data_IF_729965533359
#
_entry.id   IF_729965533359
#
_cell.length_a   1.000
_cell.length_b   1.000
_cell.length_c   1.000
_cell.angle_alpha   90.00
_cell.angle_beta   90.00
_cell.angle_gamma   90.00
#
_symmetry.space_group_name_H-M   'P 1'
#
loop_
_entity.id
_entity.type
_entity.pdbx_description
1 polymer ?
#
# COMPACT_ATOMS: atom_id res chain seq x y z
N UNK A 1 -14.88 -10.76 9.76
CA UNK A 1 -13.79 -10.91 9.08
C UNK A 1 -12.36 -10.81 9.63
N UNK A 2 -11.58 -11.83 9.51
CA UNK A 2 -10.64 -11.97 10.59
C UNK A 2 -9.18 -11.22 9.67
N UNK A 3 -7.93 -11.05 10.70
CA UNK A 3 -6.97 -10.21 9.99
C UNK A 3 -6.47 -9.99 8.77
N UNK A 4 -6.28 -11.14 8.58
CA UNK A 4 -5.67 -11.51 7.06
C UNK A 4 -6.71 -11.42 6.00
N UNK A 5 -8.01 -11.61 6.23
CA UNK A 5 -8.76 -10.50 5.32
C UNK A 5 -8.80 -9.39 5.17
N UNK A 6 -8.68 -8.65 6.14
CA UNK A 6 -8.54 -6.99 5.98
C UNK A 6 -7.30 -6.78 5.19
N UNK A 7 -6.26 -7.44 5.67
CA UNK A 7 -4.93 -7.03 5.32
C UNK A 7 -5.17 -7.40 3.43
N UNK A 8 -5.53 -8.34 3.33
CA UNK A 8 -6.20 -8.58 1.75
C UNK A 8 -6.93 -7.57 1.47
N UNK A 9 -7.64 -7.26 2.17
CA UNK A 9 -8.81 -6.46 1.32
C UNK A 9 -8.20 -4.86 1.48
N UNK A 10 -7.33 -3.96 2.42
CA UNK A 10 -6.74 -3.65 2.25
C UNK A 10 -5.57 -3.24 1.05
N UNK A 11 -4.85 -4.21 1.00
CA UNK A 11 -3.69 -4.44 -0.06
C UNK A 11 -4.28 -4.18 -1.51
N UNK A 12 -5.40 -4.65 -1.78
CA UNK A 12 -6.27 -4.73 -2.69
C UNK A 12 -6.65 -3.40 -3.26
N UNK A 13 -7.35 -2.76 -2.10
CA UNK A 13 -7.91 -1.41 -2.38
C UNK A 13 -6.84 -0.15 -2.39
N UNK A 14 -5.39 -0.40 -1.39
CA UNK A 14 -4.50 0.48 -1.95
C UNK A 14 -3.91 0.36 -3.00
N UNK A 15 -3.80 -0.94 -3.93
CA UNK A 15 -3.01 -1.04 -5.50
C UNK A 15 -4.01 -0.52 -6.33
N UNK A 16 -5.36 -0.08 -6.33
CA UNK A 16 -6.46 0.04 -6.98
C UNK A 16 -6.13 1.96 -6.84
N UNK A 17 -5.87 2.68 -5.53
CA UNK A 17 -5.43 3.76 -5.55
C UNK A 17 -4.53 4.03 -5.93
N UNK A 18 -3.79 3.40 -6.20
CA UNK A 18 -1.98 3.75 -6.96
C UNK A 18 -2.59 3.77 -8.39
N UNK A 19 -3.27 2.59 -8.92
CA UNK A 19 -3.36 2.60 -10.53
C UNK A 19 -4.06 3.71 -10.40
N UNK A 20 -5.45 4.49 -9.79
CA UNK A 20 -6.09 5.66 -10.05
C UNK A 20 -5.27 7.08 -10.49
N UNK A 21 -4.27 7.02 -9.26
CA UNK A 21 -3.35 8.34 -9.41
C UNK A 21 -2.37 7.95 -10.71
N UNK A 22 -1.94 6.85 -11.41
CA UNK A 22 -1.51 7.11 -12.46
C UNK A 22 -2.01 6.76 -13.96
N UNK A 23 -3.64 7.31 -13.84
CA UNK A 23 -4.53 7.38 -15.10
C UNK A 23 -4.12 8.76 -15.57
N UNK A 24 -4.00 8.73 -17.22
CA UNK A 24 -3.69 9.70 -17.86
C UNK A 24 -4.86 9.46 -19.12
N UNK A 25 -5.71 10.57 -19.37
CA UNK A 25 -6.73 10.43 -20.17
C UNK A 25 -7.42 8.88 -20.10
N UNK A 26 -7.85 8.39 -19.11
CA UNK A 26 -8.65 7.20 -18.51
C UNK A 26 -7.92 6.09 -18.61
N UNK A 27 -6.47 5.95 -18.85
CA UNK A 27 -6.45 5.08 -18.97
C UNK A 27 -4.06 4.68 -18.27
N UNK A 28 -4.28 3.97 -17.37
CA UNK A 28 -3.07 3.40 -16.81
C UNK A 28 -1.72 3.58 -17.79
N UNK A 29 -0.92 4.48 -17.19
CA UNK A 29 0.50 5.08 -18.01
C UNK A 29 1.10 3.00 -17.92
N UNK A 30 1.25 2.35 -18.17
CA UNK A 30 2.16 1.36 -18.14
C UNK A 30 3.42 1.15 -17.11
N UNK A 31 3.46 0.51 -16.02
CA UNK A 31 4.85 0.03 -15.25
C UNK A 31 5.05 -1.25 -15.40
N UNK A 32 6.47 -1.91 -15.97
CA UNK A 32 6.70 -3.48 -16.17
C UNK A 32 7.87 -3.33 -15.56
N UNK A 33 7.37 -4.58 -14.45
CA UNK A 33 8.28 -5.37 -14.17
C UNK A 33 8.74 -6.44 -13.91
N UNK A 34 9.53 -6.99 -13.30
CA UNK A 34 10.21 -8.50 -13.60
C UNK A 34 9.16 -9.09 -12.81
N UNK A 35 8.76 -10.63 -13.23
CA UNK A 35 8.52 -11.61 -11.70
C UNK A 35 9.32 -13.15 -12.13
N UNK A 36 9.84 -12.91 -10.71
CA UNK A 36 10.22 -14.54 -10.35
C UNK A 36 8.69 -15.87 -10.36
N UNK A 37 7.96 -15.27 -10.47
CA UNK A 37 6.46 -16.65 -10.05
C UNK A 37 6.37 -17.06 -11.11
N UNK A 38 6.94 -18.38 -11.07
CA UNK A 38 6.64 -19.44 -12.37
C UNK A 38 5.72 -20.10 -12.58
N UNK A 39 4.39 -20.26 -11.86
CA UNK A 39 3.16 -19.92 -11.94
C UNK A 39 2.89 -19.00 -13.15
N UNK A 40 2.80 -17.99 -12.48
CA UNK A 40 2.60 -17.34 -13.39
C UNK A 40 2.83 -16.92 -14.75
N UNK A 41 4.22 -17.01 -14.52
CA UNK A 41 4.93 -16.93 -16.31
C UNK A 41 4.30 -18.21 -16.92
N UNK A 42 4.24 -19.36 -16.57
CA UNK A 42 3.31 -20.13 -17.46
C UNK A 42 2.21 -19.84 -17.88
N UNK A 43 1.55 -19.42 -17.32
CA UNK A 43 0.41 -18.83 -17.17
C UNK A 43 0.15 -17.66 -18.29
N UNK A 44 0.78 -16.97 -18.47
CA UNK A 44 1.29 -15.87 -19.26
C UNK A 44 2.54 -15.51 -20.44
N UNK A 45 2.92 -16.53 -20.43
CA UNK A 45 4.31 -16.75 -21.42
C UNK A 45 5.17 -15.47 -21.31
N UNK A 46 5.20 -15.00 -20.08
CA UNK A 46 6.06 -14.11 -20.34
C UNK A 46 6.08 -13.69 -18.58
N UNK A 47 7.83 -13.02 -18.38
CA UNK A 47 8.20 -12.75 -16.93
C UNK A 47 8.02 -11.48 -16.81
N UNK A 48 7.37 -10.81 -17.51
CA UNK A 48 7.30 -9.11 -17.53
C UNK A 48 5.44 -9.00 -17.19
N UNK A 49 5.42 -8.21 -16.08
CA UNK A 49 4.17 -8.08 -16.15
C UNK A 49 3.72 -6.08 -15.73
N UNK A 50 2.35 -5.93 -16.13
CA UNK A 50 2.49 -4.22 -16.36
C UNK A 50 1.50 -4.58 -14.76
N UNK A 51 1.83 -4.18 -13.55
CA UNK A 51 1.52 -4.20 -12.38
C UNK A 51 0.61 -2.85 -12.16
N UNK A 52 0.97 -1.43 -13.24
CA UNK A 52 0.01 -0.51 -13.37
C UNK A 52 -1.93 -0.93 -14.03
N UNK A 53 -1.66 -1.93 -14.63
CA UNK A 53 -2.97 -2.20 -15.84
C UNK A 53 -3.27 -3.87 -15.30
N UNK A 54 -2.69 -4.22 -14.04
CA UNK A 54 -3.17 -5.48 -13.59
C UNK A 54 -3.66 -5.42 -12.38
N UNK A 55 -4.93 -6.27 -12.22
CA UNK A 55 -5.36 -5.99 -10.99
C UNK A 55 -5.07 -7.15 -9.68
N UNK A 56 -4.97 -6.48 -8.60
CA UNK A 56 -4.57 -7.05 -7.48
C UNK A 56 -4.11 -8.67 -7.36
N UNK A 57 -5.75 -9.31 -7.43
CA UNK A 57 -6.06 -10.54 -7.66
C UNK A 57 -5.02 -10.94 -8.47
N UNK A 58 -4.55 -10.42 -9.47
CA UNK A 58 -4.05 -11.47 -10.94
C UNK A 58 -2.79 -10.84 -10.75
N UNK A 59 -2.12 -10.45 -9.75
CA UNK A 59 -0.53 -9.95 -9.63
C UNK A 59 -0.35 -11.46 -9.60
N UNK A 60 1.05 -11.37 -10.01
CA UNK A 60 2.23 -12.36 -9.30
C UNK A 60 2.65 -12.66 -7.73
N UNK A 61 2.79 -13.64 -7.15
CA UNK A 61 2.74 -13.55 -5.88
C UNK A 61 3.58 -13.00 -4.95
N UNK A 62 4.74 -12.60 -5.94
CA UNK A 62 5.79 -11.29 -5.35
C UNK A 62 5.62 -10.55 -5.68
N UNK A 63 5.20 -9.74 -6.38
CA UNK A 63 4.42 -8.42 -6.17
C UNK A 63 3.13 -8.27 -5.25
N UNK A 64 2.06 -9.35 -5.17
CA UNK A 64 1.00 -10.00 -4.40
C UNK A 64 2.01 -9.39 -2.75
N UNK A 65 3.25 -10.68 -2.47
CA UNK A 65 3.27 -10.19 -1.21
C UNK A 65 4.05 -9.08 -0.96
N UNK A 66 4.34 -8.34 -1.58
CA UNK A 66 5.20 -6.37 -1.53
C UNK A 66 3.90 -5.88 -0.61
N UNK A 67 2.78 -6.02 -1.59
CA UNK A 67 1.79 -5.78 -1.57
C UNK A 67 0.92 -5.64 -0.21
N UNK A 68 0.95 -6.80 0.35
CA UNK A 68 0.37 -7.60 1.50
C UNK A 68 1.17 -6.70 2.45
N UNK A 69 2.64 -7.12 2.35
CA UNK A 69 3.38 -6.72 3.33
C UNK A 69 3.24 -4.79 3.77
N UNK A 70 3.31 -4.36 2.79
CA UNK A 70 2.92 -3.00 2.93
C UNK A 70 1.72 -3.02 4.04
N UNK A 71 0.17 -3.59 3.52
CA UNK A 71 -0.93 -3.11 4.10
C UNK A 71 -0.78 -4.03 5.30
N UNK A 72 0.21 -5.37 5.61
CA UNK A 72 -0.03 -5.43 6.73
C UNK A 72 0.34 -4.22 7.90
N UNK A 73 1.77 -3.98 7.57
CA UNK A 73 2.35 -2.49 8.42
C UNK A 73 0.95 -1.87 8.70
N UNK A 74 -0.08 -1.53 8.05
CA UNK A 74 -0.60 -0.19 8.10
C UNK A 74 -2.01 -0.67 8.71
N UNK A 75 -2.21 -1.92 8.75
CA UNK A 75 -3.51 -2.72 9.22
C UNK A 75 -2.84 -2.69 10.82
N UNK A 76 -1.96 -3.42 11.14
CA UNK A 76 -1.80 -3.61 12.06
C UNK A 76 -1.58 -2.50 13.40
N UNK A 77 -1.01 -1.12 12.85
CA UNK A 77 -0.83 -0.05 13.19
C UNK A 77 -2.50 0.84 13.83
N UNK A 78 -3.37 0.77 13.01
CA UNK A 78 -4.48 1.03 13.13
C UNK A 78 -5.43 0.45 13.80
N UNK A 79 -5.23 -0.79 13.77
CA UNK A 79 -5.77 -2.11 14.83
C UNK A 79 -5.24 -1.58 15.78
N UNK A 80 -4.28 -1.35 16.37
CA UNK A 80 -3.88 -1.60 17.64
C UNK A 80 -4.70 -0.24 18.35
N UNK A 81 -4.49 1.03 17.15
CA UNK A 81 -4.73 2.50 17.52
C UNK A 81 -6.83 2.15 18.03
N UNK A 82 -7.51 1.61 17.32
CA UNK A 82 -8.67 1.64 17.34
C UNK A 82 -9.17 0.89 18.46
N UNK A 83 -8.17 -0.56 18.98
CA UNK A 83 -8.65 -1.09 20.10
C UNK A 83 -8.46 -0.27 21.13
N UNK A 84 -7.52 0.98 21.67
CA UNK A 84 -6.96 2.13 22.64
C UNK A 84 -8.02 2.49 22.89
N UNK A 85 -8.77 3.46 21.46
CA UNK A 85 -9.02 4.55 21.73
C UNK A 85 -10.31 4.66 20.93
N UNK A 86 -11.50 5.57 21.64
CA UNK A 86 -12.84 5.09 20.75
C UNK A 86 -13.15 5.92 19.78
N UNK A 87 -12.06 7.20 19.37
CA UNK A 87 -11.79 8.14 18.13
C UNK A 87 -10.47 8.07 17.54
N UNK A 88 -10.72 8.12 16.36
CA UNK A 88 -9.20 8.11 15.82
C UNK A 88 -9.48 9.61 15.49
N UNK A 89 -8.47 10.79 16.00
CA UNK A 89 -8.13 11.78 15.45
C UNK A 89 -7.27 12.11 14.14
N UNK A 90 -7.28 13.55 13.71
CA UNK A 90 -6.28 13.93 12.65
C UNK A 90 -5.20 13.97 12.85
N UNK A 91 -4.85 14.44 13.93
CA UNK A 91 -3.76 13.87 14.78
C UNK A 91 -2.78 12.69 14.93
N UNK A 92 -3.85 11.91 14.94
CA UNK A 92 -3.60 10.37 15.09
C UNK A 92 -2.87 9.75 13.96
N UNK A 93 -4.11 10.33 12.88
CA UNK A 93 -3.68 10.08 11.63
C UNK A 93 -2.00 10.26 11.07
N UNK A 94 -1.78 11.60 11.23
CA UNK A 94 -0.70 12.13 11.18
C UNK A 94 0.00 11.64 11.53
N UNK A 95 0.39 11.09 13.00
CA UNK A 95 1.26 10.36 13.57
C UNK A 95 1.55 8.59 13.37
N UNK A 96 0.47 8.27 12.40
CA UNK A 96 0.55 6.93 11.83
C UNK A 96 1.34 7.43 10.88
N UNK A 97 0.74 7.81 9.71
CA UNK A 97 1.24 8.30 8.64
C UNK A 97 2.60 8.21 8.56
N UNK A 98 3.27 9.01 9.92
CA UNK A 98 4.43 9.47 9.60
C UNK A 98 5.43 7.95 10.24
N UNK A 99 4.81 7.32 10.90
CA UNK A 99 5.58 5.82 11.06
C UNK A 99 5.19 4.93 10.11
N UNK A 100 4.03 5.05 9.27
CA UNK A 100 4.03 4.32 7.94
C UNK A 100 5.56 4.52 7.38
N UNK A 101 5.25 6.20 6.57
CA UNK A 101 6.60 6.75 5.96
C UNK A 101 8.22 6.38 6.50
N UNK A 102 8.38 5.87 7.71
CA UNK A 102 9.69 5.60 8.63
C UNK A 102 9.73 3.72 7.87
N UNK A 103 8.57 3.02 8.15
CA UNK A 103 8.37 2.12 8.01
C UNK A 103 8.65 1.24 6.38
N UNK A 104 8.52 2.37 5.21
CA UNK A 104 8.49 2.43 4.27
C UNK A 104 10.22 2.60 3.65
N UNK A 105 10.17 3.43 3.85
CA UNK A 105 11.70 3.80 4.13
C UNK A 105 12.66 2.96 4.05
N UNK A 106 12.76 2.16 5.22
CA UNK A 106 13.50 1.19 6.25
C UNK A 106 13.70 -0.11 5.18
N UNK A 107 12.51 -0.37 4.71
CA UNK A 107 11.97 -1.75 3.71
C UNK A 107 12.50 -1.44 2.56
N UNK A 108 12.75 0.15 1.92
CA UNK A 108 13.42 0.27 0.81
C UNK A 108 14.72 0.83 0.93
N UNK A 109 15.68 0.79 2.10
CA UNK A 109 16.40 1.26 2.10
C UNK A 109 17.71 0.50 0.93
N UNK A 110 17.88 -0.31 1.21
CA UNK A 110 18.84 -1.20 -0.08
C UNK A 110 18.92 -0.89 -1.45
N UNK A 111 17.50 -0.33 -1.40
CA UNK A 111 17.17 -0.30 -3.12
C UNK A 111 17.97 0.91 -3.28
N UNK A 112 18.38 2.04 -2.26
CA UNK A 112 19.64 3.37 -2.54
C UNK A 112 18.90 4.46 -3.79
N UNK A 113 17.73 4.31 -4.34
CA UNK A 113 17.59 5.26 -4.90
C UNK A 113 16.36 6.26 -5.00
N UNK A 114 16.18 6.55 -3.20
CA UNK A 114 14.77 7.19 -3.02
C UNK A 114 15.82 8.18 -2.37
N UNK A 115 16.54 9.29 -2.59
CA UNK A 115 17.20 10.01 -1.85
C UNK A 115 15.38 11.05 -1.34
N UNK A 116 14.94 11.59 -2.42
CA UNK A 116 13.58 12.33 -1.79
C UNK A 116 12.63 12.07 -0.83
N UNK A 117 12.44 10.43 -0.83
CA UNK A 117 11.90 9.70 0.35
C UNK A 117 12.85 9.44 1.73
N UNK A 118 14.38 9.81 1.88
CA UNK A 118 14.66 9.82 3.08
C UNK A 118 14.62 11.03 3.88
N UNK A 119 13.60 12.11 3.08
CA UNK A 119 13.19 13.44 4.24
C UNK A 119 12.12 13.09 5.39
N UNK A 120 12.34 13.95 6.13
CA UNK A 120 11.09 13.36 7.56
C UNK A 120 9.93 13.58 6.63
N UNK A 121 8.85 12.77 7.39
CA UNK A 121 7.70 13.05 6.61
C UNK A 121 7.28 14.89 7.29
N UNK A 122 7.66 15.05 8.15
CA UNK A 122 7.15 16.66 8.08
C UNK A 122 7.30 17.63 7.15
N UNK A 123 8.57 17.18 6.48
CA UNK A 123 9.36 18.43 5.25
C UNK A 123 8.75 17.62 3.88
N UNK A 124 7.66 16.65 4.14
CA UNK A 124 7.65 16.31 2.42
C UNK A 124 6.42 17.26 2.22
N UNK A 125 6.10 17.08 1.08
CA UNK A 125 5.27 17.92 0.28
C UNK A 125 3.77 17.33 0.48
N UNK A 126 2.45 18.39 0.65
CA UNK A 126 1.47 17.56 0.96
C UNK A 126 1.02 16.31 0.47
N UNK A 127 1.34 16.69 -1.38
CA UNK A 127 1.29 15.62 -1.95
C UNK A 127 1.49 14.27 -1.70
N UNK A 128 2.85 14.34 -1.24
CA UNK A 128 3.63 13.16 -0.82
C UNK A 128 3.26 12.65 0.45
N UNK A 129 2.67 13.55 1.55
CA UNK A 129 2.25 13.36 2.94
C UNK A 129 0.54 12.54 2.36
N UNK A 130 -0.06 12.93 1.63
CA UNK A 130 -1.37 12.41 1.24
C UNK A 130 -1.16 10.83 0.65
N UNK A 131 -0.21 10.53 -0.07
CA UNK A 131 0.08 9.26 -0.02
C UNK A 131 0.07 7.97 0.99
N UNK A 132 0.76 8.70 1.93
CA UNK A 132 0.78 7.52 3.34
C UNK A 132 -0.90 8.00 4.03
N UNK A 133 -1.21 8.95 3.98
CA UNK A 133 -2.51 9.16 4.50
C UNK A 133 -3.52 8.64 4.38
N UNK A 134 -3.36 8.08 2.98
CA UNK A 134 -4.54 7.37 2.15
C UNK A 134 -4.25 6.08 2.72
N UNK A 135 -3.14 5.48 2.72
CA UNK A 135 -3.14 3.75 3.74
C UNK A 135 -3.89 3.79 4.59
N UNK A 136 -3.49 4.84 5.73
CA UNK A 136 -4.19 5.26 6.65
C UNK A 136 -5.52 5.19 6.90
N UNK A 137 -6.16 5.76 5.95
CA UNK A 137 -7.75 6.27 5.78
C UNK A 137 -8.66 4.65 5.26
N UNK A 138 -7.75 4.62 4.61
CA UNK A 138 -8.54 3.32 4.06
C UNK A 138 -7.93 2.24 5.39
N UNK A 139 -7.37 1.40 6.06
CA UNK A 139 -7.52 0.84 6.81
C UNK A 139 -8.43 1.16 7.82
N UNK A 140 -8.59 2.50 8.47
CA UNK A 140 -9.29 2.56 9.62
C UNK A 140 -11.15 2.37 8.47
N UNK A 141 -11.67 2.75 7.02
CA UNK A 141 -12.30 2.62 6.84
C UNK A 141 -12.67 1.05 6.80
N UNK A 142 -11.94 0.31 6.39
CA UNK A 142 -12.05 -1.57 6.33
C UNK A 142 -12.07 -2.10 7.58
N UNK A 143 -11.27 -1.81 8.36
CA UNK A 143 -11.96 -1.81 10.17
C UNK A 143 -12.86 -2.00 10.63
N UNK A 144 -13.30 -0.59 10.28
CA UNK A 144 -14.49 -0.28 10.71
C UNK A 144 -15.74 -1.26 10.03
N UNK A 145 -15.80 -0.86 8.34
CA UNK A 145 -16.98 -1.87 7.65
C UNK A 145 -16.48 -3.18 8.56
N UNK A 146 -15.80 -3.85 9.05
CA UNK A 146 -15.67 -5.50 9.32
C UNK A 146 -16.08 -5.80 10.63
N UNK A 147 -16.10 -4.77 11.56
CA UNK A 147 -17.28 -4.25 12.93
C UNK A 147 -18.48 -4.39 12.95
N UNK A 148 -18.86 -4.30 11.63
CA UNK A 148 -20.44 -4.15 11.00
C UNK A 148 -20.64 -6.14 10.91
#
# INVERSE_FOLDING_TARGET
MDKLEIIGKVASILHDEWRKNRKINGECEPMLEKTGDNEWIERYWTNVVDIANTEFEDLPKDWKYENLEAAKVVVELVYDRIKKWDKITQEMIEEMSNIVHIKRFERNWEGGSFENQRVSYKKLSEEEKAKDRVQIEVAIRVINEAKE
#
